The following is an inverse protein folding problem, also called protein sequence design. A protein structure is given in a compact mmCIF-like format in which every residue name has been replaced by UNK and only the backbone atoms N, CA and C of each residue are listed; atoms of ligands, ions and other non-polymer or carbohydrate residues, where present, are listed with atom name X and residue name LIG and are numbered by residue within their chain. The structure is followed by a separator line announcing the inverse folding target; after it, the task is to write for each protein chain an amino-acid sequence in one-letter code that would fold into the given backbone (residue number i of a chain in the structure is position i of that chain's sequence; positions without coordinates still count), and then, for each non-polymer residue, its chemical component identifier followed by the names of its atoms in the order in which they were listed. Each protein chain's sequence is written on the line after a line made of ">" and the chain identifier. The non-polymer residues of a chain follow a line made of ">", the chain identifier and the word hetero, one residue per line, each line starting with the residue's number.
data_IF_801909463562
#
_entry.id   IF_801909463562
#
_cell.length_a   1.000
_cell.length_b   1.000
_cell.length_c   1.000
_cell.angle_alpha   90.00
_cell.angle_beta   90.00
_cell.angle_gamma   90.00
#
_symmetry.space_group_name_H-M   'P 1'
#
loop_
_entity.id
_entity.type
_entity.pdbx_description
1 polymer ?
#
# COMPACT_ATOMS: atom_id res chain seq x y z
N UNK A 1 17.75 -35.81 -9.83
CA UNK A 1 18.08 -35.23 -11.42
C UNK A 1 16.81 -35.19 -11.84
N UNK A 2 17.05 -33.49 -11.70
CA UNK A 2 15.54 -33.13 -11.15
C UNK A 2 14.85 -32.49 -12.59
N UNK A 3 14.64 -32.99 -13.77
CA UNK A 3 14.64 -32.40 -14.88
C UNK A 3 12.90 -31.60 -14.44
N UNK A 4 13.68 -30.07 -13.99
CA UNK A 4 12.60 -28.75 -13.73
C UNK A 4 13.04 -28.27 -15.39
N UNK A 5 12.42 -28.63 -16.71
CA UNK A 5 12.36 -28.06 -18.02
C UNK A 5 11.46 -26.81 -17.27
N UNK A 6 11.87 -25.40 -18.15
CA UNK A 6 11.11 -24.74 -18.74
C UNK A 6 10.03 -24.99 -18.77
N UNK A 7 9.32 -24.07 -18.16
CA UNK A 7 7.88 -23.99 -19.10
C UNK A 7 7.24 -23.70 -20.13
N UNK A 8 6.91 -24.38 -20.67
CA UNK A 8 6.68 -24.00 -22.11
C UNK A 8 5.88 -22.27 -22.08
N UNK A 9 6.90 -21.63 -23.33
CA UNK A 9 6.68 -20.18 -23.50
C UNK A 9 4.99 -20.33 -23.72
N UNK A 10 4.33 -19.00 -23.00
CA UNK A 10 2.62 -18.97 -22.97
C UNK A 10 2.57 -18.06 -24.37
N UNK A 11 1.37 -18.23 -24.13
CA UNK A 11 0.52 -17.74 -25.51
C UNK A 11 0.60 -16.31 -25.53
N UNK A 12 0.72 -15.55 -25.11
CA UNK A 12 0.74 -14.48 -24.49
C UNK A 12 2.38 -13.96 -24.81
N UNK A 13 3.59 -14.52 -24.53
CA UNK A 13 4.75 -14.45 -25.07
C UNK A 13 5.08 -14.62 -26.37
N UNK A 14 4.61 -15.64 -26.74
CA UNK A 14 4.36 -15.93 -28.03
C UNK A 14 3.91 -15.34 -29.05
N UNK A 15 2.91 -14.15 -28.90
CA UNK A 15 1.94 -13.58 -29.21
C UNK A 15 2.77 -12.18 -29.65
N UNK A 16 3.69 -11.99 -28.61
CA UNK A 16 4.00 -10.44 -28.21
C UNK A 16 5.50 -10.20 -29.50
N UNK A 17 5.89 -11.54 -29.16
CA UNK A 17 7.35 -11.63 -30.69
C UNK A 17 6.59 -12.01 -31.74
N UNK A 18 5.94 -12.46 -32.23
CA UNK A 18 4.38 -12.78 -33.51
C UNK A 18 4.40 -11.03 -33.96
N UNK A 19 3.50 -10.76 -33.04
CA UNK A 19 3.15 -9.02 -33.10
C UNK A 19 4.37 -8.45 -34.04
N UNK A 20 5.57 -8.31 -32.92
CA UNK A 20 6.58 -7.53 -33.42
C UNK A 20 6.76 -7.57 -34.42
N UNK A 21 7.11 -8.70 -35.16
CA UNK A 21 8.07 -9.53 -36.08
C UNK A 21 6.96 -8.81 -37.65
N UNK A 22 5.91 -9.48 -37.15
CA UNK A 22 4.68 -8.48 -38.15
C UNK A 22 4.84 -7.18 -38.48
N UNK A 23 5.19 -6.49 -37.27
CA UNK A 23 5.17 -4.96 -37.22
C UNK A 23 6.42 -4.58 -37.82
N UNK A 24 7.42 -4.91 -37.79
CA UNK A 24 8.77 -4.65 -38.50
C UNK A 24 9.09 -5.15 -39.89
N UNK A 25 8.41 -6.63 -40.30
CA UNK A 25 7.82 -7.03 -41.49
C UNK A 25 7.34 -5.92 -42.10
N UNK A 26 6.73 -5.48 -41.71
CA UNK A 26 5.23 -4.18 -42.50
C UNK A 26 5.96 -3.36 -42.72
N UNK A 27 6.85 -2.39 -42.00
CA UNK A 27 7.46 -1.03 -41.92
C UNK A 27 9.01 -0.87 -42.82
N UNK A 28 9.89 -2.67 -42.52
CA UNK A 28 10.80 -2.88 -43.27
C UNK A 28 10.27 -3.55 -44.72
N UNK A 29 9.32 -3.43 -45.76
CA UNK A 29 8.98 -3.69 -46.31
C UNK A 29 9.87 -3.37 -47.80
N UNK A 30 10.69 -4.22 -48.53
CA UNK A 30 11.22 -4.04 -50.08
C UNK A 30 10.65 -2.86 -50.18
N UNK A 31 11.47 -2.09 -51.44
CA UNK A 31 10.78 -1.29 -52.29
C UNK A 31 11.21 -1.79 -53.69
N UNK A 32 10.45 -1.58 -54.39
CA UNK A 32 10.89 -2.14 -56.24
C UNK A 32 11.93 -1.51 -56.61
N UNK A 33 12.50 -2.24 -57.91
CA UNK A 33 13.64 -1.78 -58.35
C UNK A 33 12.59 -0.74 -58.86
N UNK A 34 11.45 -0.36 -59.70
CA UNK A 34 10.95 0.86 -60.08
C UNK A 34 10.90 1.81 -59.18
N UNK A 35 10.71 1.84 -58.19
CA UNK A 35 10.78 2.62 -57.04
C UNK A 35 12.32 3.28 -57.29
N UNK A 36 13.09 2.78 -57.17
CA UNK A 36 14.65 3.29 -57.58
C UNK A 36 14.78 3.92 -58.70
N UNK A 37 14.07 3.81 -60.15
CA UNK A 37 14.25 3.67 -61.05
C UNK A 37 13.57 5.56 -61.21
N UNK A 38 12.58 5.13 -60.19
CA UNK A 38 11.61 6.60 -60.01
C UNK A 38 12.52 7.90 -59.35
N UNK A 39 13.11 7.08 -58.25
CA UNK A 39 13.75 8.20 -57.38
C UNK A 39 15.49 8.55 -57.64
N UNK A 40 15.52 8.07 -58.49
CA UNK A 40 17.22 8.45 -59.26
C UNK A 40 17.33 8.39 -60.62
N UNK A 41 16.23 9.16 -61.07
CA UNK A 41 16.24 9.05 -62.87
C UNK A 41 17.80 9.21 -63.56
N UNK A 42 18.45 10.33 -62.94
CA UNK A 42 19.79 10.92 -63.36
C UNK A 42 21.01 9.86 -63.35
N UNK A 43 20.94 8.43 -62.72
CA UNK A 43 22.03 7.90 -62.42
C UNK A 43 21.67 6.67 -63.46
N UNK A 44 23.19 6.36 -63.63
CA UNK A 44 22.95 5.00 -64.74
C UNK A 44 22.64 3.66 -64.45
N UNK A 45 22.10 2.77 -65.28
CA UNK A 45 21.67 1.52 -64.91
C UNK A 45 22.15 0.54 -63.88
N UNK A 46 23.40 0.70 -63.98
CA UNK A 46 24.12 0.01 -63.44
C UNK A 46 24.73 0.37 -61.86
N UNK A 47 24.56 1.49 -61.33
CA UNK A 47 24.55 2.51 -60.34
C UNK A 47 22.93 1.97 -59.60
N UNK A 48 22.15 2.41 -60.43
CA UNK A 48 20.63 1.63 -60.16
C UNK A 48 20.69 0.31 -58.88
N UNK A 49 21.19 -0.42 -60.17
CA UNK A 49 20.81 -2.24 -59.64
C UNK A 49 21.91 -2.30 -58.76
N UNK A 50 23.42 -1.49 -58.28
CA UNK A 50 24.49 -1.42 -56.92
C UNK A 50 23.76 -0.99 -55.96
N UNK A 51 22.64 0.16 -56.14
CA UNK A 51 21.98 0.74 -54.90
C UNK A 51 20.70 0.13 -54.71
N UNK A 52 20.31 -0.27 -55.49
CA UNK A 52 19.20 -1.28 -55.45
C UNK A 52 19.85 -2.67 -54.16
N UNK A 53 20.99 -3.42 -55.08
CA UNK A 53 21.43 -4.51 -54.13
C UNK A 53 21.88 -4.06 -52.65
N UNK A 54 22.63 -2.40 -52.84
CA UNK A 54 22.73 -1.86 -51.10
C UNK A 54 22.01 -1.82 -50.46
N UNK A 55 20.91 -1.79 -50.86
CA UNK A 55 19.57 -1.02 -49.64
C UNK A 55 18.64 -2.45 -49.26
N UNK A 56 18.96 -3.42 -50.64
CA UNK A 56 18.09 -5.06 -50.08
C UNK A 56 18.70 -5.12 -48.60
N UNK A 57 20.45 -5.51 -49.00
CA UNK A 57 21.58 -6.20 -47.81
C UNK A 57 21.23 -4.61 -46.28
N UNK A 58 21.15 -3.19 -46.16
CA UNK A 58 20.78 -2.68 -45.47
C UNK A 58 19.21 -3.06 -44.67
N UNK A 59 18.57 -3.34 -45.71
CA UNK A 59 17.23 -3.22 -45.08
C UNK A 59 17.14 -5.13 -44.15
N UNK A 60 17.77 -5.85 -44.74
CA UNK A 60 17.94 -7.14 -44.00
C UNK A 60 18.93 -6.98 -43.11
N UNK A 61 20.24 -6.34 -42.85
CA UNK A 61 20.66 -6.30 -41.83
C UNK A 61 20.02 -5.17 -40.82
N UNK A 62 18.98 -4.29 -40.91
CA UNK A 62 18.07 -3.69 -40.16
C UNK A 62 17.22 -4.45 -39.37
N UNK A 63 16.55 -5.69 -40.30
CA UNK A 63 15.83 -5.99 -39.73
C UNK A 63 16.61 -6.92 -38.82
N UNK A 64 17.53 -7.64 -38.89
CA UNK A 64 18.52 -9.05 -37.71
C UNK A 64 18.59 -8.10 -37.08
N UNK A 65 18.90 -6.59 -36.79
CA UNK A 65 19.56 -5.74 -35.90
C UNK A 65 18.43 -5.36 -34.89
N UNK A 66 17.36 -5.12 -35.21
CA UNK A 66 16.28 -4.98 -34.69
C UNK A 66 15.71 -6.14 -33.84
N UNK A 67 15.55 -7.14 -34.77
CA UNK A 67 14.73 -8.45 -33.99
C UNK A 67 15.86 -8.55 -32.66
N UNK A 68 16.96 -9.01 -32.94
CA UNK A 68 18.37 -9.06 -31.81
C UNK A 68 18.27 -7.51 -30.46
N UNK A 69 17.92 -6.83 -30.73
CA UNK A 69 17.75 -5.39 -29.99
C UNK A 69 16.31 -5.83 -29.31
N UNK A 70 15.10 -5.88 -29.82
CA UNK A 70 14.38 -6.56 -29.07
C UNK A 70 14.43 -7.56 -28.18
N UNK A 71 15.07 -8.92 -28.44
CA UNK A 71 15.13 -9.99 -27.95
C UNK A 71 15.73 -9.67 -26.27
N UNK A 72 16.77 -8.96 -26.84
CA UNK A 72 17.82 -8.32 -25.85
C UNK A 72 16.90 -7.63 -24.75
N UNK A 73 16.12 -6.73 -24.88
CA UNK A 73 15.40 -5.69 -24.06
C UNK A 73 14.63 -6.51 -23.16
N UNK A 74 13.87 -7.53 -24.07
CA UNK A 74 13.00 -8.95 -23.51
C UNK A 74 13.38 -9.37 -22.29
N UNK A 75 14.77 -10.07 -22.62
CA UNK A 75 15.52 -10.50 -21.51
C UNK A 75 15.76 -9.80 -20.41
N UNK A 76 16.43 -8.79 -20.70
CA UNK A 76 16.93 -7.82 -19.63
C UNK A 76 15.23 -7.53 -18.96
N UNK A 77 14.65 -6.97 -19.55
CA UNK A 77 13.03 -6.57 -18.72
C UNK A 77 12.44 -7.61 -18.22
N UNK A 78 12.91 -9.20 -18.36
CA UNK A 78 12.11 -10.05 -18.18
C UNK A 78 10.51 -10.38 -18.79
N UNK A 79 10.13 -9.39 -19.57
CA UNK A 79 8.59 -9.97 -20.11
C UNK A 79 7.91 -10.47 -19.78
N UNK A 80 8.82 -11.62 -20.58
CA UNK A 80 8.41 -13.32 -21.26
C UNK A 80 7.98 -13.72 -19.75
N UNK A 81 8.46 -13.59 -18.61
CA UNK A 81 8.53 -14.15 -17.33
C UNK A 81 7.22 -13.69 -17.04
N UNK A 82 6.87 -12.27 -16.99
CA UNK A 82 6.15 -11.93 -16.48
C UNK A 82 4.55 -11.72 -17.14
N UNK A 83 4.72 -12.26 -18.33
CA UNK A 83 3.71 -12.68 -19.20
C UNK A 83 3.31 -14.37 -18.96
N UNK A 84 4.33 -14.70 -18.67
CA UNK A 84 4.04 -16.19 -18.49
C UNK A 84 3.48 -16.19 -16.95
N UNK A 85 3.25 -15.77 -15.73
CA UNK A 85 3.16 -15.12 -14.71
C UNK A 85 1.27 -15.15 -15.09
N UNK A 86 1.62 -13.86 -15.66
CA UNK A 86 -0.18 -13.69 -15.92
C UNK A 86 -1.00 -14.20 -16.78
N UNK A 87 -0.45 -15.36 -17.54
CA UNK A 87 -1.21 -16.28 -18.43
C UNK A 87 -1.40 -17.25 -17.20
N UNK A 88 -0.84 -17.68 -16.09
CA UNK A 88 -0.73 -18.60 -14.94
C UNK A 88 -1.87 -18.14 -14.02
N UNK A 89 -1.89 -16.30 -13.87
CA UNK A 89 -2.81 -16.32 -12.84
C UNK A 89 -4.20 -16.07 -13.52
N UNK A 90 -4.49 -15.75 -14.75
CA UNK A 90 -5.34 -15.76 -15.41
C UNK A 90 -6.20 -16.98 -15.61
N UNK A 91 -4.98 -18.05 -15.69
CA UNK A 91 -5.50 -19.25 -15.73
C UNK A 91 -6.21 -19.91 -14.35
N UNK A 92 -5.69 -19.65 -13.56
CA UNK A 92 -5.77 -20.16 -12.03
C UNK A 92 -7.26 -19.08 -11.63
N UNK A 93 -7.18 -18.05 -12.37
CA UNK A 93 -8.46 -17.23 -11.38
C UNK A 93 -9.79 -17.70 -12.37
N UNK A 94 -9.56 -18.49 -13.65
CA UNK A 94 -10.88 -19.10 -14.74
C UNK A 94 -11.15 -20.10 -13.90
N UNK A 95 -10.27 -20.64 -13.26
CA UNK A 95 -10.62 -22.20 -12.69
C UNK A 95 -11.23 -21.96 -11.40
N UNK A 96 -10.62 -21.40 -10.74
CA UNK A 96 -11.21 -20.79 -9.09
C UNK A 96 -12.56 -20.06 -9.25
N UNK A 97 -13.97 -21.31 -9.66
CA UNK A 97 -14.80 -21.04 -9.48
C UNK A 97 -15.41 -20.15 -8.41
N UNK A 98 -14.70 -20.15 -6.83
CA UNK A 98 -14.53 -19.37 -5.88
C UNK A 98 -13.95 -17.67 -5.42
N UNK A 99 -13.17 -17.74 -6.88
CA UNK A 99 -12.24 -16.34 -6.58
C UNK A 99 -13.10 -15.77 -7.42
N UNK A 100 -14.88 -16.11 -8.23
CA UNK A 100 -15.57 -14.96 -8.49
C UNK A 100 -16.25 -14.06 -7.38
N UNK A 101 -16.34 -14.76 -6.56
CA UNK A 101 -17.00 -14.86 -5.15
C UNK A 101 -16.06 -13.83 -4.24
N UNK A 102 -14.75 -14.02 -4.10
CA UNK A 102 -13.59 -13.34 -3.11
C UNK A 102 -13.26 -11.73 -3.63
N UNK A 103 -14.26 -11.20 -4.62
CA UNK A 103 -14.56 -9.58 -3.92
C UNK A 103 -15.24 -9.52 -2.80
N UNK A 104 -14.93 -10.74 -2.01
CA UNK A 104 -15.44 -10.85 -0.66
C UNK A 104 -15.12 -9.74 0.10
N UNK A 105 -16.59 -8.79 0.07
CA UNK A 105 -17.04 -7.28 0.56
C UNK A 105 -17.32 -7.93 1.80
N UNK A 106 -17.42 -9.15 2.28
CA UNK A 106 -17.88 -9.74 3.60
C UNK A 106 -16.82 -10.10 4.38
N UNK A 107 -15.69 -10.58 3.89
CA UNK A 107 -14.30 -10.76 4.69
C UNK A 107 -13.71 -9.24 4.64
N UNK A 108 -13.58 -8.65 3.67
CA UNK A 108 -13.21 -6.79 4.55
C UNK A 108 -14.34 -6.77 5.21
N UNK A 109 -15.58 -6.60 5.25
CA UNK A 109 -16.57 -6.12 6.70
C UNK A 109 -16.43 -7.04 7.69
N UNK A 110 -16.13 -8.30 7.75
CA UNK A 110 -15.45 -8.75 8.87
C UNK A 110 -14.36 -8.77 9.90
N UNK A 111 -13.45 -8.08 8.59
CA UNK A 111 -11.86 -7.67 8.89
C UNK A 111 -12.25 -6.36 10.36
N UNK A 112 -12.93 -5.86 9.25
CA UNK A 112 -13.28 -4.16 9.47
C UNK A 112 -14.31 -4.02 10.99
N UNK A 113 -15.28 -5.21 10.83
CA UNK A 113 -16.25 -5.41 12.00
C UNK A 113 -15.40 -5.49 13.71
N UNK A 114 -14.56 -6.60 13.59
CA UNK A 114 -13.66 -7.29 14.25
C UNK A 114 -12.64 -6.25 14.63
N UNK A 115 -11.85 -5.27 13.85
CA UNK A 115 -10.99 -4.11 14.39
C UNK A 115 -12.31 -2.70 15.27
N UNK A 116 -13.26 -2.53 14.60
CA UNK A 116 -14.18 -1.74 15.54
C UNK A 116 -14.42 -2.22 16.52
N UNK A 117 -15.20 -3.58 17.07
CA UNK A 117 -15.19 -4.00 18.04
C UNK A 117 -14.39 -4.45 19.05
N UNK A 118 -12.88 -4.68 18.42
CA UNK A 118 -11.84 -4.39 19.40
C UNK A 118 -11.82 -3.57 20.17
N UNK A 119 -11.44 -2.03 19.37
CA UNK A 119 -11.19 -0.51 19.75
C UNK A 119 -12.55 0.02 20.94
N UNK A 120 -13.59 -0.25 20.30
CA UNK A 120 -14.67 -0.02 21.23
C UNK A 120 -14.77 -0.72 22.49
N UNK A 121 -14.25 -1.88 22.90
CA UNK A 121 -13.49 -3.04 23.99
C UNK A 121 -12.63 -1.60 24.74
N UNK A 122 -11.88 -1.70 24.04
CA UNK A 122 -10.34 -0.67 24.48
C UNK A 122 -11.08 0.85 24.95
N UNK A 123 -11.77 1.15 23.99
CA UNK A 123 -12.01 2.80 24.61
C UNK A 123 -13.17 2.88 26.07
N UNK A 124 -14.39 1.39 26.15
CA UNK A 124 -14.88 1.49 26.92
C UNK A 124 -14.22 1.15 28.47
N UNK A 125 -13.20 0.45 28.23
CA UNK A 125 -12.15 -0.12 29.41
C UNK A 125 -11.22 1.12 29.73
N UNK A 126 -11.37 2.06 28.95
CA UNK A 126 -10.33 3.43 29.19
C UNK A 126 -11.41 4.12 29.96
N UNK A 127 -12.87 4.25 29.99
CA UNK A 127 -13.58 5.25 30.07
C UNK A 127 -14.13 5.09 31.76
N UNK A 128 -13.98 3.36 31.77
CA UNK A 128 -14.24 3.31 32.65
C UNK A 128 -13.85 3.40 34.07
N UNK A 129 -11.45 3.38 33.30
CA UNK A 129 -10.26 3.69 34.46
C UNK A 129 -10.28 5.01 35.24
N UNK A 130 -10.95 5.99 33.80
CA UNK A 130 -11.06 7.68 34.36
C UNK A 130 -12.12 7.98 34.94
N UNK A 131 -13.58 7.02 34.84
CA UNK A 131 -14.38 7.50 35.75
C UNK A 131 -14.39 6.18 37.15
N UNK A 132 -13.77 5.45 37.44
CA UNK A 132 -13.24 4.81 38.78
C UNK A 132 -12.34 5.97 38.87
N UNK A 133 -11.19 6.32 38.97
CA UNK A 133 -10.46 7.28 39.44
C UNK A 133 -10.92 8.83 39.88
N UNK A 134 -12.43 9.60 38.99
CA UNK A 134 -12.63 10.45 38.66
C UNK A 134 -13.75 10.40 40.67
N UNK A 135 -14.27 8.88 40.46
CA UNK A 135 -15.27 9.11 41.95
C UNK A 135 -14.48 8.85 42.86
N UNK A 136 -12.97 8.28 42.96
CA UNK A 136 -12.08 8.48 44.01
C UNK A 136 -11.86 9.91 44.27
N UNK A 137 -11.45 10.78 43.22
CA UNK A 137 -11.24 11.79 43.63
C UNK A 137 -12.46 12.94 44.28
N UNK A 138 -13.50 12.81 43.67
CA UNK A 138 -14.63 13.46 44.53
C UNK A 138 -14.91 12.93 45.75
N UNK A 139 -14.18 11.53 45.88
CA UNK A 139 -14.78 11.09 47.37
C UNK A 139 -13.39 12.23 48.61
N UNK A 140 -12.08 11.52 47.69
CA UNK A 140 -11.20 12.51 48.35
C UNK A 140 -11.43 14.11 48.69
N UNK A 141 -12.49 14.92 47.47
CA UNK A 141 -12.71 16.27 48.16
C UNK A 141 -13.67 16.18 48.84
N UNK A 142 -14.70 15.30 48.92
CA UNK A 142 -15.90 15.81 50.01
C UNK A 142 -15.07 15.33 51.20
N UNK A 143 -14.32 14.57 51.59
CA UNK A 143 -13.50 14.41 52.56
C UNK A 143 -12.91 15.46 53.12
N UNK A 144 -12.12 15.83 52.56
CA UNK A 144 -11.58 17.36 52.59
C UNK A 144 -12.74 18.64 53.33
N UNK A 145 -13.73 18.68 51.98
CA UNK A 145 -14.51 19.78 52.06
C UNK A 145 -15.00 19.56 54.16
N UNK A 146 -15.74 17.86 54.31
CA UNK A 146 -16.00 17.89 55.80
C UNK A 146 -15.05 18.35 56.79
N UNK A 147 -13.84 17.86 56.47
CA UNK A 147 -12.50 18.55 57.63
C UNK A 147 -12.72 20.00 57.62
N UNK A 148 -12.95 20.56 56.59
CA UNK A 148 -12.58 21.63 56.36
C UNK A 148 -14.09 22.81 57.47
N UNK A 149 -15.26 21.91 57.09
CA UNK A 149 -16.16 22.49 57.68
C UNK A 149 -16.17 22.06 59.42
N UNK A 150 -15.36 21.24 59.59
CA UNK A 150 -14.91 21.28 61.25
C UNK A 150 -14.10 22.78 61.22
N UNK A 151 -15.06 23.53 61.86
CA UNK A 151 -14.76 25.48 61.83
C UNK A 151 -14.06 25.62 62.92
N UNK A 152 -13.13 26.29 62.27
CA UNK A 152 -11.94 26.87 63.33
C UNK A 152 -13.06 27.56 64.66
N UNK A 153 -13.99 27.95 64.47
CA UNK A 153 -15.16 28.68 64.90
C UNK A 153 -15.52 27.85 65.89
N UNK A 154 -15.68 26.26 66.08
CA UNK A 154 -15.85 25.52 67.31
C UNK A 154 -14.69 25.16 67.83
N UNK A 155 -13.79 24.78 67.34
CA UNK A 155 -12.18 24.88 68.14
C UNK A 155 -11.91 26.41 69.01
N UNK A 156 -12.43 27.38 68.21
CA UNK A 156 -12.41 28.85 69.02
C UNK A 156 -13.23 28.88 70.21
N UNK A 157 -14.50 28.22 69.61
CA UNK A 157 -15.67 28.33 71.01
C UNK A 157 -15.40 27.35 72.39
N UNK A 158 -14.60 26.40 72.08
CA UNK A 158 -14.09 25.43 72.60
C UNK A 158 -12.94 26.27 73.89
N UNK A 159 -12.10 26.51 73.01
CA UNK A 159 -11.13 27.27 73.96
C UNK A 159 -11.14 28.37 74.10
N UNK A 160 -12.44 29.36 74.32
CA UNK A 160 -13.32 30.15 74.87
C UNK A 160 -13.35 30.03 76.14
N UNK A 161 -14.49 28.81 76.16
CA UNK A 161 -14.90 28.13 77.26
C UNK A 161 -14.17 27.28 78.37
N UNK A 162 -12.78 26.80 77.77
CA UNK A 162 -12.12 26.61 78.39
C UNK A 162 -11.25 27.64 79.24
N UNK A 163 -11.01 29.18 78.52
CA UNK A 163 -10.30 29.68 78.93
C UNK A 163 -11.01 30.65 80.40
N UNK A 164 -12.91 30.63 80.00
CA UNK A 164 -13.54 31.66 80.70
C UNK A 164 -13.34 30.73 82.30
N UNK A 165 -13.42 29.38 82.10
CA UNK A 165 -13.64 27.89 83.10
C UNK A 165 -12.30 28.65 84.10
N UNK A 166 -11.41 28.77 83.44
CA UNK A 166 -9.71 28.72 84.17
C UNK A 166 -9.59 29.87 85.13
N UNK A 167 -10.51 31.11 84.50
CA UNK A 167 -10.03 32.55 85.34
C UNK A 167 -11.62 32.21 86.32
N UNK A 168 -12.20 31.98 85.92
CA UNK A 168 -13.77 31.77 87.64
C UNK A 168 -12.31 30.68 88.45
N UNK A 169 -11.84 29.77 88.34
CA UNK A 169 -11.00 29.51 89.54
C UNK A 169 -9.99 30.11 90.27
N UNK A 170 -8.87 30.82 89.43
CA UNK A 170 -8.39 32.16 89.68
C UNK A 170 -9.00 33.13 90.60
N UNK A 171 -10.48 33.74 90.03
CA UNK A 171 -11.00 34.98 90.57
C UNK A 171 -11.47 34.32 91.71
N UNK A 172 -11.78 33.54 92.17
CA UNK A 172 -11.97 33.20 93.64
C UNK A 172 -10.73 32.74 94.71
N UNK A 173 -9.81 33.63 94.45
CA UNK A 173 -9.04 32.80 95.62
C UNK A 173 -7.58 34.32 95.25
N UNK A 174 -8.27 35.24 94.95
CA UNK A 174 -7.72 36.99 95.51
C UNK A 174 -8.33 37.95 95.63
N UNK A 175 -9.40 37.61 96.94
CA UNK A 175 -11.25 38.23 97.56
C UNK A 175 -10.49 38.16 99.32
#
# INVERSE_FOLDING_TARGET
>A
MDGRGDPPMSSRHSNLKKSFKLGIRSLLTTFSKEDVEKAFPTITNSERESLYLMFLQVIKSLHENIEEEFESICQETEVGKTLDIIEQLVEEHNLDVLAADKTDIGGIREKILKAKKDEIQYLTSLLQKVDDHNNVMKARIELLKTSQDLSTADVVEQLRSWNGNFEKYHGSLNG
#
